data_IF_710073333524
#
_entry.id   IF_710073333524
#
_cell.length_a   1.000
_cell.length_b   1.000
_cell.length_c   1.000
_cell.angle_alpha   90.00
_cell.angle_beta   90.00
_cell.angle_gamma   90.00
#
_symmetry.space_group_name_H-M   'P 1'
#
loop_
_entity.id
_entity.type
_entity.pdbx_description
1 polymer ?
#
# COMPACT_ATOMS: atom_id res chain seq x y z
N UNK A 1 -1.96 -6.16 -18.06
CA UNK A 1 -1.64 -6.21 -16.85
C UNK A 1 -2.30 -7.46 -16.23
N UNK A 2 -1.73 -8.35 -15.64
CA UNK A 2 -2.76 -9.16 -14.48
C UNK A 2 -1.71 -9.67 -13.53
N UNK A 3 -2.25 -8.99 -12.17
CA UNK A 3 -1.36 -9.02 -10.93
C UNK A 3 -1.39 -10.57 -10.35
N UNK A 4 0.04 -11.07 -9.83
CA UNK A 4 -0.27 -12.12 -9.27
C UNK A 4 0.42 -12.14 -7.26
N UNK A 5 0.20 -10.76 -7.27
CA UNK A 5 0.59 -10.34 -5.95
C UNK A 5 -0.54 -9.34 -5.36
N UNK A 6 -1.00 -8.95 -4.27
CA UNK A 6 -2.05 -8.43 -3.89
C UNK A 6 -1.26 -6.85 -2.91
N UNK A 7 -0.32 -6.66 -3.70
CA UNK A 7 0.55 -5.54 -2.49
C UNK A 7 0.78 -3.64 -3.51
N UNK A 8 1.82 -4.20 -4.70
CA UNK A 8 2.46 -3.37 -5.47
C UNK A 8 1.58 -2.51 -6.82
N UNK A 9 0.34 -2.71 -6.77
CA UNK A 9 -0.38 -2.05 -7.31
C UNK A 9 0.09 -1.15 -8.84
N UNK A 10 1.35 -2.11 -9.39
CA UNK A 10 2.23 -1.84 -9.76
C UNK A 10 1.52 -1.57 -11.48
N UNK A 11 0.22 -2.36 -11.59
CA UNK A 11 -0.49 -2.80 -12.80
C UNK A 11 -1.45 -1.32 -13.11
N UNK A 12 -1.40 -0.51 -12.29
CA UNK A 12 -2.45 0.96 -12.12
C UNK A 12 -1.19 2.08 -12.24
N UNK A 13 0.11 2.05 -11.85
CA UNK A 13 1.32 2.66 -12.07
C UNK A 13 1.67 2.96 -13.66
N UNK A 14 2.81 4.03 -13.36
CA UNK A 14 3.82 4.69 -14.51
C UNK A 14 5.70 4.48 -14.15
N UNK A 15 5.11 3.72 -13.14
CA UNK A 15 6.93 3.54 -12.47
C UNK A 15 6.96 2.09 -13.06
N UNK A 16 8.07 1.85 -13.00
CA UNK A 16 9.23 0.55 -12.90
C UNK A 16 10.37 0.65 -12.23
N UNK A 17 10.76 -0.13 -10.82
CA UNK A 17 11.53 0.09 -9.82
C UNK A 17 12.32 -1.03 -9.83
N UNK A 18 13.78 -0.37 -10.37
CA UNK A 18 14.92 -1.98 -10.68
C UNK A 18 15.97 -1.76 -10.35
N UNK A 19 16.31 -2.81 -9.87
CA UNK A 19 17.52 -3.08 -8.70
C UNK A 19 19.08 -2.70 -9.71
N UNK A 20 19.90 -1.74 -9.24
CA UNK A 20 21.22 -1.70 -9.73
C UNK A 20 22.24 -2.34 -8.81
N UNK A 21 22.67 -3.43 -9.07
CA UNK A 21 23.65 -4.02 -7.89
C UNK A 21 24.94 -3.76 -7.88
N UNK A 22 25.35 -2.96 -8.93
CA UNK A 22 26.59 -1.83 -9.32
C UNK A 22 26.67 -0.71 -8.01
N UNK A 23 25.78 -0.23 -7.52
CA UNK A 23 25.19 0.77 -6.91
C UNK A 23 24.40 0.15 -5.74
N UNK A 24 24.43 -0.81 -5.37
CA UNK A 24 23.42 -1.66 -4.33
C UNK A 24 22.71 -0.87 -3.75
N UNK A 25 21.91 -0.45 -4.90
CA UNK A 25 20.49 0.45 -5.16
C UNK A 25 19.46 0.42 -5.80
N UNK A 26 18.28 0.56 -5.47
CA UNK A 26 17.16 0.49 -6.73
C UNK A 26 16.94 1.93 -6.97
N UNK A 27 16.24 2.21 -8.56
CA UNK A 27 16.39 3.18 -9.56
C UNK A 27 14.82 3.24 -9.72
N UNK A 28 14.19 4.21 -9.70
CA UNK A 28 12.86 4.57 -10.25
C UNK A 28 12.78 4.96 -11.48
N UNK A 29 12.06 4.23 -12.22
CA UNK A 29 11.99 4.79 -13.84
C UNK A 29 10.58 5.77 -14.21
N UNK A 30 9.86 6.48 -14.50
CA UNK A 30 8.29 6.88 -14.48
C UNK A 30 8.51 7.59 -16.15
N UNK A 31 7.19 6.62 -16.59
CA UNK A 31 7.05 6.70 -18.03
C UNK A 31 5.36 6.51 -18.17
N UNK A 32 4.79 7.34 -19.03
CA UNK A 32 3.17 7.15 -19.06
C UNK A 32 3.12 6.15 -20.19
N UNK A 33 4.15 5.46 -20.88
CA UNK A 33 3.88 4.30 -21.64
C UNK A 33 3.89 3.16 -20.99
N UNK A 34 4.09 3.58 -19.14
CA UNK A 34 4.41 1.60 -19.12
C UNK A 34 2.73 1.81 -18.34
N UNK A 35 1.65 2.61 -18.28
CA UNK A 35 0.35 2.70 -17.54
C UNK A 35 -0.35 1.57 -18.84
N UNK A 36 -0.80 0.53 -18.34
CA UNK A 36 -1.42 -0.93 -19.27
C UNK A 36 -2.80 -0.13 -19.84
N UNK A 37 -2.58 -0.59 -20.95
CA UNK A 37 -4.45 -0.37 -21.77
C UNK A 37 -5.31 -0.60 -21.00
N UNK A 38 -5.35 -2.27 -20.34
CA UNK A 38 -6.21 -3.22 -19.77
C UNK A 38 -5.71 -4.08 -18.50
N UNK A 39 -5.91 -4.17 -17.54
CA UNK A 39 -6.21 -4.27 -16.63
C UNK A 39 -7.17 -5.55 -16.01
N UNK A 40 -6.78 -7.06 -15.67
CA UNK A 40 -7.59 -7.94 -15.63
C UNK A 40 -7.21 -8.47 -13.97
N UNK A 41 -7.93 -8.26 -13.20
CA UNK A 41 -7.94 -8.32 -11.30
C UNK A 41 -8.65 -9.36 -11.26
N UNK A 42 -7.80 -10.98 -11.28
CA UNK A 42 -8.42 -12.06 -10.85
C UNK A 42 -7.75 -12.45 -9.69
N UNK A 43 -8.73 -12.91 -8.59
CA UNK A 43 -7.98 -13.37 -7.24
C UNK A 43 -7.50 -14.72 -7.46
N UNK A 44 -8.09 -15.79 -8.93
CA UNK A 44 -7.59 -17.27 -8.74
C UNK A 44 -6.33 -17.03 -9.31
N UNK A 45 -5.33 -15.83 -9.48
CA UNK A 45 -3.97 -15.70 -9.55
C UNK A 45 -3.20 -15.50 -8.49
N UNK A 46 -4.09 -15.51 -7.47
CA UNK A 46 -3.26 -14.99 -5.86
C UNK A 46 -3.83 -16.08 -5.42
N UNK A 47 -4.89 -17.67 -5.67
CA UNK A 47 -5.32 -18.61 -4.84
C UNK A 47 -4.45 -19.05 -3.70
N UNK A 48 -3.46 -19.33 -4.48
CA UNK A 48 -2.05 -20.43 -3.99
C UNK A 48 -0.97 -19.41 -3.49
N UNK A 49 -1.32 -18.28 -3.33
CA UNK A 49 0.00 -17.63 -2.80
C UNK A 49 0.20 -17.52 -1.36
N UNK A 50 1.22 -18.01 -0.74
CA UNK A 50 1.93 -18.46 0.44
C UNK A 50 1.43 -17.12 1.45
N UNK A 51 1.11 -17.48 2.37
CA UNK A 51 0.76 -17.01 3.61
C UNK A 51 1.57 -15.62 3.95
N UNK A 52 2.91 -15.92 4.08
CA UNK A 52 4.19 -14.76 4.36
C UNK A 52 4.27 -13.80 3.14
N UNK A 53 4.16 -14.12 1.43
CA UNK A 53 3.50 -13.53 0.64
C UNK A 53 2.54 -12.58 0.97
N UNK A 54 1.41 -12.94 0.96
CA UNK A 54 0.20 -12.37 1.49
C UNK A 54 0.48 -11.39 2.83
N UNK A 55 0.83 -11.57 3.82
CA UNK A 55 1.27 -10.27 4.69
C UNK A 55 2.19 -9.74 4.24
N UNK A 56 3.07 -9.54 3.55
CA UNK A 56 4.31 -8.63 2.87
C UNK A 56 3.98 -7.73 2.04
N UNK A 57 3.22 -8.40 1.15
CA UNK A 57 2.29 -7.45 -0.14
C UNK A 57 1.38 -7.17 0.29
N UNK A 58 0.40 -7.33 1.35
CA UNK A 58 -1.01 -6.79 2.04
C UNK A 58 -0.24 -5.63 2.85
N UNK A 59 0.98 -5.74 3.67
CA UNK A 59 1.16 -4.56 4.18
C UNK A 59 2.28 -3.42 3.29
N UNK A 60 2.90 -3.69 2.00
CA UNK A 60 2.63 -2.98 1.29
C UNK A 60 1.59 -2.28 0.69
N UNK A 61 0.81 -2.78 0.30
CA UNK A 61 -0.43 -2.42 -0.44
C UNK A 61 -0.84 -1.06 0.87
N UNK A 62 -0.70 -1.66 2.15
CA UNK A 62 -1.34 -1.26 3.00
C UNK A 62 -0.54 0.34 3.61
N UNK A 63 0.54 0.31 3.17
CA UNK A 63 1.83 1.31 3.22
C UNK A 63 1.73 2.21 2.21
N UNK A 64 1.19 1.79 0.60
CA UNK A 64 0.83 2.67 -0.51
C UNK A 64 -0.34 3.68 -0.07
N UNK A 65 -1.49 3.03 0.00
CA UNK A 65 -2.71 3.70 0.34
C UNK A 65 -2.13 4.87 1.59
N UNK A 66 -1.77 4.40 2.42
CA UNK A 66 -1.56 4.97 4.07
C UNK A 66 -0.57 6.16 3.30
N UNK A 67 0.57 6.31 2.94
CA UNK A 67 1.10 7.43 2.62
C UNK A 67 0.76 7.98 1.41
N UNK A 68 0.28 7.25 0.43
CA UNK A 68 -0.31 8.79 -0.36
C UNK A 68 -1.52 9.43 -0.06
N UNK A 69 -2.32 8.74 1.24
CA UNK A 69 -3.39 9.78 1.84
C UNK A 69 -2.33 10.66 2.48
N UNK A 70 -1.66 10.68 3.19
CA UNK A 70 -1.23 11.63 4.43
C UNK A 70 0.01 12.32 3.56
N UNK A 71 0.52 11.94 2.09
CA UNK A 71 2.13 12.36 1.58
C UNK A 71 1.11 14.58 1.43
N UNK A 72 2.04 15.16 1.65
CA UNK A 72 1.99 16.30 1.13
C UNK A 72 1.51 16.99 -0.65
N UNK A 73 1.77 15.50 -1.22
CA UNK A 73 1.15 15.45 -2.77
C UNK A 73 -0.05 14.96 -2.98
N UNK A 74 -0.89 14.87 -2.02
CA UNK A 74 -2.10 14.03 -1.93
C UNK A 74 -3.21 15.26 -2.51
N UNK A 75 -3.97 14.55 -3.13
CA UNK A 75 -4.84 15.37 -4.27
C UNK A 75 -6.55 14.82 -4.21
N UNK A 76 -7.75 15.83 -4.38
CA UNK A 76 -8.60 15.52 -4.55
C UNK A 76 -8.70 14.53 -5.37
N UNK A 77 -8.06 14.25 -6.30
CA UNK A 77 -8.28 12.88 -7.18
C UNK A 77 -7.60 11.65 -6.59
N UNK A 78 -6.22 11.87 -6.01
CA UNK A 78 -5.53 10.46 -5.25
C UNK A 78 -6.29 10.22 -3.50
N UNK A 79 -7.23 11.07 -3.18
CA UNK A 79 -7.59 10.71 -1.77
C UNK A 79 -8.73 9.89 -2.09
N UNK A 80 -9.99 9.62 -2.32
CA UNK A 80 -10.72 8.58 -2.40
C UNK A 80 -10.11 6.95 -2.64
N UNK A 81 -9.19 6.97 -3.19
CA UNK A 81 -8.60 5.87 -4.15
C UNK A 81 -7.96 5.12 -2.91
N UNK A 82 -6.95 6.20 -2.23
CA UNK A 82 -6.34 5.81 -0.94
C UNK A 82 -7.12 5.61 0.18
N UNK A 83 -8.37 6.17 0.31
CA UNK A 83 -9.34 5.62 1.45
C UNK A 83 -9.75 4.97 1.19
N UNK A 84 -10.54 4.59 -0.26
CA UNK A 84 -10.88 2.82 -0.50
C UNK A 84 -10.19 1.79 -0.40
N UNK A 85 -9.01 1.92 -0.99
CA UNK A 85 -8.38 0.88 -1.23
C UNK A 85 -7.45 0.66 0.19
N UNK A 86 -7.61 1.48 1.74
CA UNK A 86 -7.33 1.40 2.92
C UNK A 86 -8.37 0.88 3.55
N UNK A 87 -9.65 1.11 3.11
CA UNK A 87 -11.06 0.14 3.72
C UNK A 87 -11.12 -0.89 3.09
N UNK A 88 -10.82 -1.53 2.19
CA UNK A 88 -10.74 -2.83 1.73
C UNK A 88 -9.11 -3.69 2.15
N UNK A 89 -8.21 -3.25 2.63
CA UNK A 89 -7.06 -3.64 2.60
C UNK A 89 -7.20 -3.90 4.48
N UNK A 90 -7.68 -2.65 5.21
CA UNK A 90 -7.62 -3.19 6.55
C UNK A 90 -8.79 -3.99 6.98
N UNK A 91 -9.66 -4.56 6.28
CA UNK A 91 -11.06 -4.82 6.57
C UNK A 91 -10.75 -7.10 6.16
N UNK A 92 -9.92 -7.26 4.99
CA UNK A 92 -9.99 -8.22 4.35
C UNK A 92 -8.05 -8.70 4.62
N UNK A 93 -7.16 -7.65 4.94
CA UNK A 93 -6.01 -8.27 5.01
C UNK A 93 -5.70 -9.26 5.70
N UNK A 94 -6.57 -9.50 7.34
CA UNK A 94 -6.30 -10.76 7.97
C UNK A 94 -6.87 -11.70 7.61
N UNK A 95 -8.37 -11.56 6.75
CA UNK A 95 -8.80 -12.90 6.72
C UNK A 95 -7.85 -13.15 5.78
N UNK A 96 -7.78 -13.25 4.29
CA UNK A 96 -6.71 -13.19 3.35
C UNK A 96 -6.06 -14.23 3.75
N UNK A 97 -5.03 -13.57 4.90
CA UNK A 97 -3.69 -14.40 5.33
C UNK A 97 -4.41 -15.77 5.95
N UNK A 98 -5.56 -15.70 6.96
CA UNK A 98 -5.77 -16.71 7.90
C UNK A 98 -6.73 -17.53 7.19
N UNK A 99 -7.05 -17.45 6.25
CA UNK A 99 -8.47 -18.10 5.68
C UNK A 99 -7.91 -18.39 4.19
N UNK A 100 -6.89 -19.05 3.06
CA UNK A 100 -6.25 -18.87 2.32
C UNK A 100 -7.60 -19.37 1.16
N UNK A 101 -8.58 -20.06 1.59
CA UNK A 101 -9.59 -20.44 0.45
C UNK A 101 -10.50 -19.29 0.46
N UNK A 102 -11.06 -17.80 1.22
CA UNK A 102 -11.27 -16.72 1.27
C UNK A 102 -11.23 -16.34 0.00
N UNK A 103 -11.85 -16.30 -1.34
CA UNK A 103 -11.71 -15.50 -2.61
C UNK A 103 -11.84 -14.32 -2.64
N UNK A 104 -12.97 -13.72 -1.87
CA UNK A 104 -13.73 -12.40 -2.11
C UNK A 104 -12.64 -11.64 -1.14
N UNK A 105 -12.34 -12.11 0.76
CA UNK A 105 -10.84 -11.77 0.66
C UNK A 105 -9.72 -11.32 0.23
N UNK A 106 -9.32 -12.22 -1.27
CA UNK A 106 -8.21 -12.39 -1.78
C UNK A 106 -8.67 -10.90 -2.81
N UNK A 107 -9.94 -10.91 -3.55
CA UNK A 107 -10.19 -10.14 -4.61
C UNK A 107 -10.12 -8.68 -3.93
N UNK A 108 -10.40 -8.41 -2.94
CA UNK A 108 -10.61 -7.23 -1.83
C UNK A 108 -9.29 -6.74 -1.83
N UNK A 109 -8.40 -7.68 -1.66
CA UNK A 109 -6.47 -7.26 -1.69
C UNK A 109 -6.34 -7.02 -2.70
N UNK A 110 -7.35 -7.52 -4.08
CA UNK A 110 -6.50 -7.20 -5.60
C UNK A 110 -6.64 -5.89 -6.04
N UNK A 111 -8.05 -5.66 -5.18
CA UNK A 111 -8.91 -4.59 -5.77
C UNK A 111 -7.98 -3.17 -4.48
N UNK A 112 -8.16 -3.30 -3.25
CA UNK A 112 -7.47 -2.27 -2.83
C UNK A 112 -5.64 -2.02 -3.30
N UNK A 113 -5.00 -3.19 -3.40
CA UNK A 113 -3.90 -2.92 -3.95
C UNK A 113 -3.97 -2.07 -5.03
N UNK A 114 -4.81 -2.30 -6.03
CA UNK A 114 -5.03 -1.46 -7.41
C UNK A 114 -5.28 0.32 -6.83
N UNK A 115 -6.22 0.20 -6.11
CA UNK A 115 -6.63 1.82 -5.92
C UNK A 115 -5.34 2.21 -5.13
N UNK A 116 -4.32 1.85 -4.35
CA UNK A 116 -3.08 2.11 -4.04
C UNK A 116 -2.24 2.21 -5.25
N UNK A 117 -2.66 1.86 -6.38
CA UNK A 117 -1.66 2.02 -7.52
C UNK A 117 -1.84 3.55 -8.41
N UNK A 118 -3.29 3.54 -8.24
CA UNK A 118 -3.84 4.65 -8.89
C UNK A 118 -3.30 5.64 -8.15
N UNK A 119 -3.71 5.53 -6.50
CA UNK A 119 -3.07 6.99 -5.69
C UNK A 119 -1.95 6.92 -5.91
N UNK A 120 -1.00 6.13 -5.98
CA UNK A 120 0.68 6.35 -6.34
C UNK A 120 0.70 7.45 -7.42
N UNK A 121 -0.24 7.14 -8.50
CA UNK A 121 0.28 7.65 -9.56
C UNK A 121 -0.54 9.53 -8.95
N UNK A 122 -1.22 9.40 -8.24
CA UNK A 122 -1.63 10.72 -8.28
C UNK A 122 -0.54 11.52 -7.29
N UNK A 123 -0.06 10.75 -6.44
CA UNK A 123 0.54 11.54 -5.11
C UNK A 123 1.86 11.38 -4.36
N UNK A 124 2.14 9.84 -5.42
CA UNK A 124 3.21 9.43 -4.70
C UNK A 124 3.72 8.79 -3.85
N UNK A 125 4.37 7.86 -3.40
CA UNK A 125 5.04 7.20 -1.69
C UNK A 125 5.84 8.02 -1.59
N UNK A 126 6.09 8.11 0.18
CA UNK A 126 7.22 9.45 0.98
C UNK A 126 7.82 8.33 1.50
N UNK A 127 8.16 8.56 3.04
CA UNK A 127 9.59 8.29 3.52
C UNK A 127 9.27 6.37 3.89
N UNK A 128 8.42 5.85 4.07
CA UNK A 128 8.53 4.23 4.23
C UNK A 128 9.32 3.71 2.94
N UNK A 129 8.81 3.87 2.14
CA UNK A 129 9.42 3.49 0.23
C UNK A 129 10.83 4.73 -0.03
N UNK A 130 11.05 5.18 0.40
CA UNK A 130 12.11 5.99 0.62
C UNK A 130 13.03 4.89 1.43
N UNK A 131 12.81 4.83 2.74
CA UNK A 131 13.75 4.06 3.50
C UNK A 131 13.49 2.63 3.59
N UNK A 132 13.14 2.08 2.80
CA UNK A 132 12.97 0.37 2.37
C UNK A 132 13.94 0.62 1.12
N UNK A 133 14.18 1.42 0.33
CA UNK A 133 15.41 1.14 -0.42
C UNK A 133 16.57 0.25 -0.77
N UNK A 134 17.21 0.93 0.59
CA UNK A 134 18.53 0.45 0.95
C UNK A 134 18.23 -0.79 1.80
N UNK A 135 16.98 -1.38 2.23
CA UNK A 135 17.21 -2.02 2.67
C UNK A 135 17.33 -3.64 2.10
N UNK A 136 16.19 -3.04 0.34
CA UNK A 136 16.30 -4.05 -0.06
C UNK A 136 17.52 -3.92 -1.32
N UNK A 137 18.23 -2.59 -1.37
CA UNK A 137 19.67 -2.77 -2.46
C UNK A 137 20.89 -3.55 -2.17
N UNK A 138 20.81 -2.87 -0.34
CA UNK A 138 22.22 -3.58 0.26
C UNK A 138 21.95 -4.66 0.77
N UNK A 139 21.00 -5.19 1.42
CA UNK A 139 20.44 -6.73 1.94
C UNK A 139 19.76 -7.80 1.68
N UNK A 140 19.12 -6.85 0.51
CA UNK A 140 18.57 -8.15 -0.12
C UNK A 140 17.32 -8.55 0.59
N UNK A 141 16.64 -7.71 1.48
CA UNK A 141 15.01 -8.01 2.51
C UNK A 141 14.09 -7.81 1.48
N UNK A 142 13.22 -8.55 1.14
CA UNK A 142 11.99 -8.16 0.70
C UNK A 142 11.37 -7.21 0.69
N UNK A 143 10.84 -6.46 -0.35
CA UNK A 143 10.17 -5.31 -0.60
C UNK A 143 9.14 -4.95 0.37
N UNK A 144 8.12 -5.23 0.34
CA UNK A 144 7.02 -5.58 1.56
C UNK A 144 7.38 -6.02 3.01
N UNK A 145 8.46 -7.05 3.12
CA UNK A 145 9.17 -6.90 4.45
C UNK A 145 9.46 -5.14 4.99
N UNK A 146 10.74 -4.81 4.14
CA UNK A 146 11.01 -3.93 4.26
C UNK A 146 10.01 -2.39 4.69
N UNK A 147 9.08 -2.35 4.05
CA UNK A 147 8.21 -1.40 4.50
C UNK A 147 7.14 -2.08 5.20
N UNK A 148 7.01 -3.18 5.49
CA UNK A 148 6.28 -3.64 6.90
C UNK A 148 6.97 -3.18 8.68
N UNK A 149 8.63 -3.36 8.08
CA UNK A 149 9.35 -2.66 9.70
C UNK A 149 9.65 -1.68 10.03
N UNK A 150 9.43 -0.69 8.68
CA UNK A 150 9.55 0.90 8.96
C UNK A 150 7.90 1.44 9.03
N UNK A 151 6.93 0.86 8.19
CA UNK A 151 5.39 1.78 8.38
C UNK A 151 5.88 1.98 9.66
N UNK A 152 5.57 1.35 10.71
CA UNK A 152 4.52 1.70 12.04
C UNK A 152 5.90 2.99 12.99
N UNK A 153 7.18 2.82 12.53
CA UNK A 153 8.01 4.00 13.38
C UNK A 153 7.63 5.21 12.30
N UNK A 154 7.67 5.14 10.82
CA UNK A 154 7.74 6.01 9.68
C UNK A 154 6.20 6.99 10.24
N UNK A 155 5.00 6.29 10.20
CA UNK A 155 4.11 6.42 10.76
C UNK A 155 3.63 7.51 12.00
N UNK A 156 4.73 6.55 13.70
CA UNK A 156 4.41 7.20 14.36
C UNK A 156 5.30 8.37 14.25
N UNK A 157 6.95 8.64 13.79
CA UNK A 157 6.95 9.99 13.61
C UNK A 157 6.46 11.29 12.58
N UNK A 158 5.49 10.48 11.50
CA UNK A 158 4.59 11.39 11.22
C UNK A 158 3.72 12.02 11.70
N UNK A 159 3.15 11.51 12.81
CA UNK A 159 1.59 11.60 13.03
C UNK A 159 0.96 12.89 13.61
N UNK A 160 2.28 13.48 14.45
CA UNK A 160 1.77 14.88 14.44
C UNK A 160 1.59 16.15 13.82
N UNK A 161 2.11 15.89 12.29
CA UNK A 161 2.32 16.21 10.47
C UNK A 161 0.96 16.02 10.01
N UNK A 162 0.15 15.25 10.28
CA UNK A 162 -0.67 14.42 9.24
C UNK A 162 -1.99 14.04 10.52
N UNK A 163 -1.89 14.58 11.56
CA UNK A 163 -3.14 13.72 12.36
C UNK A 163 -4.65 14.08 12.11
N UNK A 164 -4.98 14.80 11.64
CA UNK A 164 -6.19 15.09 11.08
C UNK A 164 -6.33 13.96 9.46
N UNK A 165 -5.53 14.09 8.96
CA UNK A 165 -5.42 13.19 7.70
C UNK A 165 -5.62 11.51 7.92
N UNK A 166 -4.70 10.93 9.40
CA UNK A 166 -4.91 9.83 10.02
C UNK A 166 -6.47 9.25 10.36
N UNK A 167 -6.93 10.93 11.87
CA UNK A 167 -8.36 10.46 12.06
C UNK A 167 -9.07 10.19 11.05
N UNK A 168 -8.73 11.18 9.93
CA UNK A 168 -10.19 10.89 8.83
C UNK A 168 -9.80 9.50 8.44
N UNK A 169 -8.77 9.20 7.86
CA UNK A 169 -9.01 7.58 7.96
C UNK A 169 -9.33 6.78 8.49
N UNK A 170 -9.16 6.66 9.79
CA UNK A 170 -9.83 6.19 10.81
C UNK A 170 -10.99 5.77 10.91
N UNK A 171 -12.02 7.04 10.87
CA UNK A 171 -13.41 7.40 10.66
C UNK A 171 -14.00 6.92 9.19
N UNK A 172 -12.92 6.85 8.00
CA UNK A 172 -13.51 5.80 7.15
C UNK A 172 -13.40 4.75 7.14
N UNK A 173 -12.20 3.88 7.75
CA UNK A 173 -12.27 2.68 8.05
C UNK A 173 -13.10 2.00 8.84
N UNK A 174 -13.10 2.62 10.24
CA UNK A 174 -13.74 1.95 11.43
C UNK A 174 -14.80 3.35 12.05
N UNK A 175 -15.98 3.18 12.00
CA UNK A 175 -16.68 4.01 11.53
C UNK A 175 -17.52 4.48 12.90
N UNK A 176 -17.32 2.95 14.02
CA UNK A 176 -17.34 2.78 15.62
C UNK A 176 -16.83 3.46 16.40
N UNK A 177 -15.61 4.23 15.89
CA UNK A 177 -14.56 5.05 16.58
C UNK A 177 -14.46 6.76 16.10
N UNK A 178 -15.89 7.04 15.65
CA UNK A 178 -16.43 8.55 14.67
C UNK A 178 -16.31 9.42 16.43
N UNK A 179 -16.89 8.83 17.74
CA UNK A 179 -17.04 9.82 18.84
C UNK A 179 -15.35 10.24 19.99
N UNK A 180 -14.37 9.57 18.77
CA UNK A 180 -12.79 9.46 19.29
C UNK A 180 -12.09 10.68 19.34
N UNK A 181 -11.45 11.60 19.77
CA UNK A 181 -10.45 12.42 19.74
C UNK A 181 -9.80 12.24 18.28
N UNK A 182 -9.53 13.35 17.80
CA UNK A 182 -8.52 12.91 16.28
C UNK A 182 -6.89 12.04 16.82
N UNK A 183 -6.49 12.30 18.23
CA UNK A 183 -5.41 12.27 18.76
C UNK A 183 -5.95 10.60 19.11
N UNK A 184 -6.76 9.93 20.01
CA UNK A 184 -7.34 8.88 19.75
C UNK A 184 -7.28 8.13 18.13
N UNK A 185 -7.99 8.54 17.22
CA UNK A 185 -7.50 8.10 16.05
C UNK A 185 -6.91 7.53 15.28
N UNK A 186 -5.90 9.29 15.18
CA UNK A 186 -4.66 8.83 14.56
C UNK A 186 -4.04 7.60 15.41
N UNK A 187 -4.03 7.14 16.84
CA UNK A 187 -3.11 6.68 17.50
C UNK A 187 -3.75 5.25 17.07
N UNK A 188 -5.06 4.86 16.82
CA UNK A 188 -5.28 3.56 16.50
C UNK A 188 -5.19 3.00 15.09
N UNK A 189 -5.28 4.09 13.82
CA UNK A 189 -4.93 3.39 12.26
C UNK A 189 -3.76 3.15 12.35
#
# INVERSE_FOLDING_TARGET
>A
MIPTTCGTGSEATCNAIVAVPEEKSKKGIVNDNMIPDYVILDAQMIAKLPKSIVAATGVDALAHVVECYTSKKATPFSDPYAVEGAKLIFRNIREAYNNPDNMEAKNNMLLGAYYGGIAITGSGTTAVHALSYPLGGKFHIAHGVSNAILFAHVMEFNKDACQDRLAALCDAVYPTYAEKSVEEKADYI
#
